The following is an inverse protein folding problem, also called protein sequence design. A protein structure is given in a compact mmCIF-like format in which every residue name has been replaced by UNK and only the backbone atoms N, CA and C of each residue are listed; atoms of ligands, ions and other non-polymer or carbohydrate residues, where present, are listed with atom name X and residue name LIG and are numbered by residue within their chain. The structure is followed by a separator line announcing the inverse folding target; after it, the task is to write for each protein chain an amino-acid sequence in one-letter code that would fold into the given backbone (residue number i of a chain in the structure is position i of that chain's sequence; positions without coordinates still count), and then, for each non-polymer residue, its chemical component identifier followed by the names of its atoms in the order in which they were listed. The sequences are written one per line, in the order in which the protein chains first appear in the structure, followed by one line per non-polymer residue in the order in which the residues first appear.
data_IF_427201076141
#
_entry.id   IF_427201076141
#
_cell.length_a   1.000
_cell.length_b   1.000
_cell.length_c   1.000
_cell.angle_alpha   90.00
_cell.angle_beta   90.00
_cell.angle_gamma   90.00
#
_symmetry.space_group_name_H-M   'P 1'
#
loop_
_entity.id
_entity.type
_entity.pdbx_description
1 polymer ?
#
# COMPACT_ATOMS: atom_id res chain seq x y z
N UNK A 1 -9.59 -1.75 -11.49
CA UNK A 1 -8.29 -1.28 -10.36
C UNK A 1 -7.52 -2.27 -10.97
N UNK A 2 -5.87 -1.54 -10.99
CA UNK A 2 -5.20 -2.57 -10.57
C UNK A 2 -3.87 -1.97 -9.27
N UNK A 3 -3.78 -3.17 -8.64
CA UNK A 3 -2.77 -2.84 -7.88
C UNK A 3 -1.21 -3.68 -7.80
N UNK A 4 -0.40 -2.95 -8.06
CA UNK A 4 1.36 -3.81 -8.00
C UNK A 4 2.06 -3.78 -6.87
N UNK A 5 2.59 -4.44 -6.33
CA UNK A 5 3.70 -4.45 -5.38
C UNK A 5 4.87 -4.12 -5.52
N UNK A 6 5.35 -2.87 -5.25
CA UNK A 6 6.77 -2.24 -6.29
C UNK A 6 7.93 -2.56 -5.55
N UNK A 7 7.79 -3.04 -3.97
CA UNK A 7 8.71 -3.36 -3.03
C UNK A 7 8.34 -3.22 -1.93
N UNK A 8 9.27 -4.25 -1.14
CA UNK A 8 9.72 -4.50 0.14
C UNK A 8 10.71 -3.61 0.93
N UNK A 9 10.52 -3.19 2.56
CA UNK A 9 11.51 -3.15 2.52
C UNK A 9 12.03 -4.34 3.22
N UNK A 10 13.32 -4.62 3.19
CA UNK A 10 14.15 -5.94 3.42
C UNK A 10 13.79 -6.43 4.68
N UNK A 11 13.14 -6.24 6.02
CA UNK A 11 12.29 -6.66 7.10
C UNK A 11 10.63 -6.98 7.04
N UNK A 12 9.95 -6.64 5.74
CA UNK A 12 9.01 -7.21 5.44
C UNK A 12 8.28 -6.30 6.78
N UNK A 13 8.34 -4.99 6.78
CA UNK A 13 7.48 -4.39 7.43
C UNK A 13 7.23 -3.07 7.12
N UNK A 14 7.66 -2.60 5.49
CA UNK A 14 7.27 -1.56 4.92
C UNK A 14 6.75 -2.27 3.40
N UNK A 15 6.05 -1.98 3.11
CA UNK A 15 5.69 -2.44 1.40
C UNK A 15 4.90 -1.56 0.41
N UNK A 16 5.66 -1.20 -0.16
CA UNK A 16 5.09 -0.19 -1.14
C UNK A 16 4.32 -0.45 -2.77
N UNK A 17 3.16 0.31 -3.14
CA UNK A 17 2.12 -0.17 -3.90
C UNK A 17 2.07 0.58 -4.98
N UNK A 18 2.03 0.93 -6.24
CA UNK A 18 1.22 1.73 -7.16
C UNK A 18 -0.43 1.04 -7.38
N UNK A 19 -1.05 1.80 -7.49
CA UNK A 19 -2.35 1.72 -7.78
C UNK A 19 -3.13 2.23 -9.74
N UNK A 20 -3.49 1.96 -9.70
CA UNK A 20 -3.85 2.28 -11.19
C UNK A 20 -5.55 2.59 -10.89
N UNK A 21 -6.19 3.66 -11.02
CA UNK A 21 -7.78 3.44 -10.84
C UNK A 21 -8.21 3.45 -12.22
N UNK A 22 -9.11 3.06 -12.58
CA UNK A 22 -10.15 3.21 -13.50
C UNK A 22 -10.41 4.04 -14.03
N UNK A 23 -10.29 4.55 -14.88
CA UNK A 23 -10.48 6.00 -15.81
C UNK A 23 -9.57 7.01 -15.09
N UNK A 24 -8.65 6.95 -14.26
CA UNK A 24 -8.12 8.17 -14.41
C UNK A 24 -6.68 7.93 -15.08
N UNK A 25 -6.17 9.36 -14.81
CA UNK A 25 -4.75 9.47 -15.76
C UNK A 25 -3.21 8.96 -15.14
N UNK A 26 -3.33 9.56 -13.83
CA UNK A 26 -2.25 9.31 -12.65
C UNK A 26 -2.65 8.48 -12.15
N UNK A 27 -1.47 7.33 -12.12
CA UNK A 27 -1.25 6.27 -10.65
C UNK A 27 -0.90 6.74 -9.56
N UNK A 28 -1.54 6.37 -8.79
CA UNK A 28 -1.88 6.08 -7.07
C UNK A 28 0.00 5.55 -6.46
N UNK A 29 0.25 6.18 -5.65
CA UNK A 29 2.02 5.46 -5.04
C UNK A 29 1.62 5.71 -3.64
N UNK A 30 1.64 4.50 -2.66
CA UNK A 30 1.33 4.97 -1.56
C UNK A 30 2.27 3.27 -0.71
N UNK A 31 2.74 3.30 0.27
CA UNK A 31 3.17 2.67 1.44
C UNK A 31 2.01 2.52 2.46
N UNK A 32 2.50 0.96 2.81
CA UNK A 32 1.73 0.69 4.15
C UNK A 32 2.70 0.25 4.62
N UNK A 33 3.05 0.40 6.43
CA UNK A 33 3.99 0.23 6.90
C UNK A 33 3.53 -0.41 8.59
N UNK A 34 4.12 -1.20 9.26
CA UNK A 34 4.38 -1.46 10.57
C UNK A 34 5.48 -1.33 11.58
N UNK A 35 4.97 -1.14 13.35
CA UNK A 35 6.57 -0.53 14.08
C UNK A 35 6.55 -2.48 14.07
N UNK A 36 7.78 -2.18 14.89
CA UNK A 36 8.24 -3.54 15.56
C UNK A 36 6.98 -4.13 16.15
N UNK A 37 7.46 -5.19 16.18
CA UNK A 37 6.36 -6.10 17.36
C UNK A 37 4.45 -5.74 16.89
N UNK A 38 4.06 -5.00 15.74
CA UNK A 38 2.94 -5.11 15.28
C UNK A 38 1.79 -5.60 14.53
N UNK A 39 1.16 -6.04 14.47
CA UNK A 39 0.57 -6.60 13.49
C UNK A 39 0.22 -5.43 12.43
N UNK A 40 -0.38 -5.91 11.20
CA UNK A 40 -0.54 -5.00 9.56
C UNK A 40 -1.51 -4.37 10.06
N UNK A 41 -2.61 -4.80 11.67
CA UNK A 41 -3.95 -4.62 11.46
C UNK A 41 -3.40 -2.95 12.03
N UNK A 42 -2.59 -2.65 13.12
CA UNK A 42 -1.98 -1.71 13.30
C UNK A 42 -1.40 -0.87 11.99
N UNK A 43 -1.37 -1.37 11.16
CA UNK A 43 -0.38 -0.71 9.94
C UNK A 43 -0.67 1.37 9.63
N UNK A 44 0.51 1.50 9.52
CA UNK A 44 0.37 3.15 8.78
C UNK A 44 0.43 3.09 7.52
N UNK A 45 -0.32 4.43 7.07
CA UNK A 45 -0.27 4.62 5.47
C UNK A 45 0.73 5.63 5.57
N UNK A 46 1.13 5.95 4.41
CA UNK A 46 2.06 7.26 3.78
C UNK A 46 1.31 6.64 2.53
N UNK A 47 1.34 8.17 1.65
CA UNK A 47 1.13 8.83 0.01
C UNK A 47 2.27 9.52 -0.38
N UNK A 48 2.86 8.94 -1.45
CA UNK A 48 4.17 9.99 -2.59
C UNK A 48 2.99 11.32 -2.67
N UNK A 49 3.61 12.68 -2.03
CA UNK A 49 2.65 13.92 -2.46
C UNK A 49 2.47 14.12 -3.64
N UNK A 50 3.52 13.56 -4.96
CA UNK A 50 3.18 13.69 -6.10
C UNK A 50 1.99 12.46 -6.93
N UNK A 51 1.83 11.52 -5.92
CA UNK A 51 0.81 10.25 -6.25
C UNK A 51 -0.61 11.18 -7.06
N UNK A 52 -0.89 10.28 -8.03
CA UNK A 52 -2.20 10.61 -8.20
C UNK A 52 -3.16 10.18 -7.28
N UNK A 53 -4.22 10.14 -7.16
CA UNK A 53 -5.56 9.84 -6.22
C UNK A 53 -5.30 8.19 -5.83
N UNK A 54 -5.09 7.80 -4.41
CA UNK A 54 -5.54 6.00 -4.12
C UNK A 54 -6.73 6.07 -3.57
N UNK A 55 -7.63 5.25 -3.67
CA UNK A 55 -8.56 4.40 -3.61
C UNK A 55 -8.61 4.17 -2.17
N UNK A 56 -9.29 4.46 -1.22
CA UNK A 56 -9.25 3.72 -0.07
C UNK A 56 -9.67 2.25 -0.24
N UNK A 57 -10.00 1.49 -0.77
CA UNK A 57 -10.35 0.17 -1.29
C UNK A 57 -8.90 -0.61 -2.15
N UNK A 58 -8.40 0.53 -2.28
CA UNK A 58 -7.07 -0.28 -2.33
C UNK A 58 -6.18 0.04 -1.39
N UNK A 59 -6.35 0.76 -0.08
CA UNK A 59 -5.66 0.45 0.95
C UNK A 59 -6.05 -0.26 1.46
N UNK A 60 -7.36 -0.73 2.16
CA UNK A 60 -7.73 -1.81 2.47
C UNK A 60 -7.15 -3.31 2.16
N UNK A 61 -7.24 -3.54 0.60
CA UNK A 61 -6.85 -4.88 -0.15
C UNK A 61 -5.20 -5.05 0.17
N UNK A 62 -4.43 -3.87 0.40
CA UNK A 62 -3.24 -3.83 1.01
C UNK A 62 -3.08 -4.43 2.02
N UNK A 63 -3.47 -3.80 3.02
CA UNK A 63 -3.56 -4.14 4.43
C UNK A 63 -3.67 -5.58 4.72
N UNK A 64 -5.14 -6.39 4.30
CA UNK A 64 -5.26 -7.82 3.74
C UNK A 64 -4.65 -8.54 3.16
N UNK A 65 -4.05 -8.22 2.39
CA UNK A 65 -2.76 -9.16 1.30
C UNK A 65 -1.75 -9.28 2.64
N UNK A 66 -1.52 -8.19 2.91
CA UNK A 66 -0.17 -8.08 4.16
C UNK A 66 -0.41 -8.72 5.30
N UNK A 67 -1.50 -9.18 5.86
CA UNK A 67 -2.58 -9.85 6.99
C UNK A 67 -2.06 -11.33 6.02
N UNK A 68 -2.63 -11.40 5.32
CA UNK A 68 -2.56 -12.80 4.98
C UNK A 68 -1.48 -13.69 4.51
N UNK A 69 -0.34 -12.65 3.72
CA UNK A 69 0.96 -12.95 3.38
C UNK A 69 2.35 -12.66 3.95
N UNK A 70 2.46 -11.78 4.92
CA UNK A 70 3.54 -11.54 5.58
C UNK A 70 3.34 -11.01 7.26
#
# INVERSE_FOLDING_TARGET
MAITTIGTDGDDRAIEFLVKPEGAAEEGHFAIFRGHERGWEAARLTIDPRSGSVPVAAVEWAVEFAREYL
#
